data_IF_151241764069
#
_entry.id   IF_151241764069
#
_cell.length_a   1.000
_cell.length_b   1.000
_cell.length_c   1.000
_cell.angle_alpha   90.00
_cell.angle_beta   90.00
_cell.angle_gamma   90.00
#
_symmetry.space_group_name_H-M   'P 1'
#
loop_
_entity.id
_entity.type
_entity.pdbx_description
1 polymer ?
#
# COMPACT_ATOMS: atom_id res chain seq x y z
N UNK A 1 14.46 -36.20 10.19
CA UNK A 1 13.47 -36.44 9.93
C UNK A 1 12.36 -35.73 10.01
N UNK A 2 11.66 -35.46 11.40
CA UNK A 2 10.79 -34.81 11.81
C UNK A 2 10.98 -32.82 11.14
N UNK A 3 12.01 -32.61 12.02
CA UNK A 3 12.30 -30.76 11.79
C UNK A 3 12.00 -30.63 10.60
N UNK A 4 12.44 -31.68 9.19
CA UNK A 4 12.62 -31.27 7.61
C UNK A 4 11.35 -30.91 6.97
N UNK A 5 9.81 -32.23 7.80
CA UNK A 5 8.99 -31.94 6.99
C UNK A 5 8.19 -30.98 8.39
N UNK A 6 8.33 -30.60 9.30
CA UNK A 6 7.42 -29.13 9.97
C UNK A 6 8.06 -28.10 9.33
N UNK A 7 9.58 -27.75 8.90
CA UNK A 7 10.14 -26.52 8.40
C UNK A 7 9.63 -26.59 6.82
N UNK A 8 9.09 -27.80 6.04
CA UNK A 8 8.59 -28.07 4.51
C UNK A 8 6.80 -27.31 4.77
N UNK A 9 6.29 -28.27 6.24
CA UNK A 9 5.04 -27.86 5.68
C UNK A 9 4.90 -26.02 6.28
N UNK A 10 5.83 -25.61 7.23
CA UNK A 10 5.73 -23.64 7.13
C UNK A 10 5.85 -23.26 6.08
N UNK A 11 6.96 -24.04 5.38
CA UNK A 11 6.92 -22.86 4.26
C UNK A 11 5.69 -23.17 2.96
N UNK A 12 5.07 -24.77 2.15
CA UNK A 12 4.15 -24.52 1.75
C UNK A 12 2.69 -23.63 2.54
N UNK A 13 2.32 -23.35 3.58
CA UNK A 13 1.73 -22.49 4.34
C UNK A 13 1.82 -21.37 4.30
N UNK A 14 3.01 -20.38 4.38
CA UNK A 14 3.38 -19.00 4.13
C UNK A 14 3.02 -18.82 2.64
N UNK A 15 3.61 -19.48 1.50
CA UNK A 15 3.46 -19.36 0.17
C UNK A 15 1.87 -19.33 -0.36
N UNK A 16 1.09 -20.30 0.51
CA UNK A 16 -0.37 -20.83 0.51
C UNK A 16 -1.35 -19.25 0.85
N UNK A 17 -0.64 -19.06 2.07
CA UNK A 17 -1.67 -17.55 2.72
C UNK A 17 -1.34 -16.52 1.72
N UNK A 18 0.16 -16.60 1.26
CA UNK A 18 0.48 -15.04 0.51
C UNK A 18 -0.30 -15.37 -0.81
N UNK A 19 -1.07 -16.26 -1.96
CA UNK A 19 -1.27 -16.49 -2.84
C UNK A 19 -3.35 -16.52 -2.20
N UNK A 20 -3.38 -17.17 -1.10
CA UNK A 20 -4.62 -16.31 -1.02
C UNK A 20 -4.68 -14.73 -0.08
N UNK A 21 -4.13 -14.38 -0.07
CA UNK A 21 -3.65 -12.54 0.48
C UNK A 21 -3.86 -12.04 -0.71
N UNK A 22 -3.39 -12.32 -2.17
CA UNK A 22 -3.47 -11.82 -3.42
C UNK A 22 -4.88 -12.17 -4.11
N UNK A 23 -5.21 -13.11 -3.69
CA UNK A 23 -6.77 -13.53 -4.48
C UNK A 23 -7.66 -12.90 -3.58
N UNK A 24 -7.58 -12.14 -1.92
CA UNK A 24 -8.66 -11.58 -1.60
C UNK A 24 -8.55 -10.47 -1.67
N UNK A 25 -6.98 -9.69 -2.14
CA UNK A 25 -7.16 -8.22 -2.32
C UNK A 25 -7.68 -7.94 -3.93
N UNK A 26 -7.55 -8.81 -4.74
CA UNK A 26 -7.86 -8.68 -6.31
C UNK A 26 -9.54 -8.81 -6.16
N UNK A 27 -10.07 -9.65 -5.36
CA UNK A 27 -11.47 -9.69 -4.90
C UNK A 27 -11.89 -8.50 -4.37
N UNK A 28 -11.66 -7.92 -3.29
CA UNK A 28 -11.80 -7.00 -2.35
C UNK A 28 -11.98 -5.38 -3.35
N UNK A 29 -10.73 -5.30 -3.80
CA UNK A 29 -10.69 -4.32 -4.90
C UNK A 29 -11.68 -4.26 -5.77
N UNK A 30 -12.14 -5.07 -6.54
CA UNK A 30 -13.47 -5.13 -7.95
C UNK A 30 -14.80 -4.97 -6.94
N UNK A 31 -14.37 -5.74 -6.06
CA UNK A 31 -16.17 -5.81 -5.35
C UNK A 31 -16.39 -4.83 -4.63
N UNK A 32 -15.52 -4.00 -4.22
CA UNK A 32 -15.85 -2.75 -3.07
C UNK A 32 -15.20 -1.49 -3.93
N UNK A 33 -14.13 -1.22 -4.67
CA UNK A 33 -13.77 -0.24 -5.84
C UNK A 33 -14.10 -0.33 -6.68
N UNK A 34 -14.69 -1.40 -7.75
CA UNK A 34 -14.71 -1.42 -9.23
C UNK A 34 -13.45 -1.55 -9.48
N UNK A 35 -12.09 -2.13 -9.32
CA UNK A 35 -10.51 -1.95 -9.45
C UNK A 35 -10.53 -3.61 -10.25
N UNK A 36 -10.17 -3.45 -10.53
CA UNK A 36 -9.77 -4.87 -11.55
C UNK A 36 -8.19 -4.66 -11.64
N UNK A 37 -7.65 -5.71 -10.46
CA UNK A 37 -6.01 -5.76 -11.35
C UNK A 37 -5.32 -6.93 -11.06
N UNK A 38 -6.21 -8.13 -11.93
CA UNK A 38 -5.98 -9.25 -11.96
C UNK A 38 -4.90 -9.70 -12.92
N UNK A 39 -4.80 -8.52 -13.78
CA UNK A 39 -3.79 -8.63 -14.83
C UNK A 39 -2.60 -7.88 -14.42
N UNK A 40 -2.29 -7.48 -13.13
CA UNK A 40 -1.41 -6.75 -13.06
C UNK A 40 0.14 -7.33 -12.80
N UNK A 41 0.80 -6.61 -12.60
CA UNK A 41 2.88 -6.88 -12.35
C UNK A 41 2.40 -6.79 -10.86
N UNK A 42 2.94 -7.93 -10.00
CA UNK A 42 3.38 -7.57 -8.77
C UNK A 42 4.94 -7.78 -8.12
N UNK A 43 5.11 -7.12 -7.55
CA UNK A 43 6.39 -7.42 -6.29
C UNK A 43 6.81 -9.29 -6.33
N UNK A 44 7.83 -9.46 -6.23
CA UNK A 44 7.87 -11.02 -5.65
C UNK A 44 7.80 -10.57 -3.96
N UNK A 45 7.32 -11.72 -3.23
CA UNK A 45 7.04 -11.51 -2.18
C UNK A 45 8.35 -10.86 -1.16
N UNK A 46 9.41 -11.46 -0.71
CA UNK A 46 10.48 -11.22 -0.64
C UNK A 46 10.70 -9.07 -0.58
N UNK A 47 10.94 -8.88 -1.74
CA UNK A 47 10.71 -7.15 -2.14
C UNK A 47 9.94 -6.73 -1.36
N UNK A 48 7.95 -7.21 -1.80
CA UNK A 48 7.08 -6.43 -1.10
C UNK A 48 7.15 -6.28 0.48
N UNK A 49 8.07 -7.28 1.19
CA UNK A 49 7.87 -7.44 2.77
C UNK A 49 9.34 -6.29 3.28
N UNK A 50 9.84 -6.38 2.15
CA UNK A 50 11.65 -5.88 3.44
C UNK A 50 10.93 -4.00 2.94
N UNK A 51 10.37 -3.48 1.92
CA UNK A 51 10.12 -2.22 1.25
C UNK A 51 9.23 -2.02 2.56
N UNK A 52 7.81 -2.87 2.88
CA UNK A 52 6.97 -2.21 3.57
C UNK A 52 7.64 -2.43 4.72
N UNK A 53 8.68 -3.34 5.40
CA UNK A 53 8.93 -2.82 6.46
C UNK A 53 10.13 -1.44 6.55
N UNK A 54 10.75 -1.59 5.19
CA UNK A 54 11.00 -0.07 5.47
C UNK A 54 10.74 1.38 5.63
N UNK A 55 9.65 1.22 5.08
CA UNK A 55 8.19 2.35 4.97
C UNK A 55 8.71 2.56 6.62
N UNK A 56 7.65 1.42 7.38
CA UNK A 56 7.36 1.39 8.62
C UNK A 56 8.53 2.10 9.45
N UNK A 57 9.95 1.94 9.48
CA UNK A 57 11.30 1.97 9.57
C UNK A 57 11.26 3.38 9.94
N UNK A 58 10.84 4.13 8.70
CA UNK A 58 11.09 5.06 7.98
C UNK A 58 10.01 6.29 9.19
N UNK A 59 8.70 6.21 9.32
CA UNK A 59 7.43 6.83 9.59
C UNK A 59 8.28 6.79 10.95
N UNK A 60 8.56 5.92 11.58
CA UNK A 60 9.18 6.12 12.81
C UNK A 60 10.43 7.22 13.32
N UNK A 61 10.88 7.43 12.28
CA UNK A 61 11.70 8.88 12.62
C UNK A 61 10.76 10.02 12.18
N UNK A 62 11.89 11.15 13.21
CA UNK A 62 11.46 12.21 13.28
C UNK A 62 11.22 13.31 11.95
N UNK A 63 12.12 12.24 11.00
CA UNK A 63 12.90 13.55 9.64
C UNK A 63 11.61 13.17 8.50
N UNK A 64 10.32 13.03 8.74
CA UNK A 64 9.33 13.09 7.14
C UNK A 64 8.30 14.47 7.56
N UNK A 65 8.31 14.26 6.24
CA UNK A 65 7.43 15.79 6.03
C UNK A 65 6.16 15.01 6.38
N UNK A 66 5.20 15.60 7.00
CA UNK A 66 3.59 15.31 7.20
C UNK A 66 2.72 16.38 7.28
N UNK A 67 1.71 15.38 6.49
CA UNK A 67 0.33 16.73 6.31
C UNK A 67 -0.43 16.31 7.01
N UNK A 68 -0.88 16.76 7.74
CA UNK A 68 -2.47 16.43 8.42
C UNK A 68 -3.53 17.25 8.50
N UNK A 69 -4.60 16.81 8.63
CA UNK A 69 -5.65 17.80 7.90
C UNK A 69 -6.89 16.82 8.46
N UNK A 70 -8.10 17.24 8.74
CA UNK A 70 -9.77 16.81 9.07
C UNK A 70 -10.24 16.00 8.09
N UNK A 71 -10.59 14.98 7.52
CA UNK A 71 -11.17 14.36 6.41
C UNK A 71 -12.03 15.15 5.87
N UNK A 72 -11.91 15.69 4.39
CA UNK A 72 -12.70 16.36 3.86
C UNK A 72 -11.91 15.67 2.57
N UNK A 73 -12.75 15.43 1.37
CA UNK A 73 -12.63 14.58 0.68
C UNK A 73 -11.87 15.70 -0.64
N UNK A 74 -12.74 16.95 -0.96
CA UNK A 74 -11.75 18.36 -1.36
C UNK A 74 -10.70 18.26 -0.65
N UNK A 75 -10.46 18.47 -0.05
CA UNK A 75 -9.14 18.71 1.04
C UNK A 75 -8.01 17.70 0.60
N UNK A 76 -8.52 16.36 1.23
CA UNK A 76 -7.83 14.84 0.51
C UNK A 76 -7.18 15.34 -1.15
N UNK A 77 -8.23 15.07 -1.91
CA UNK A 77 -7.87 15.42 -3.60
C UNK A 77 -6.83 16.51 -3.51
N UNK A 78 -7.05 17.77 -2.59
CA UNK A 78 -5.71 18.98 -2.77
C UNK A 78 -4.34 17.95 -2.57
N UNK A 79 -4.72 17.60 -1.66
CA UNK A 79 -2.89 17.12 -0.88
C UNK A 79 -2.07 15.92 -1.65
N UNK A 80 -3.31 14.82 -1.89
CA UNK A 80 -3.14 14.30 -2.80
C UNK A 80 -2.11 14.68 -4.17
N UNK A 81 -2.99 15.48 -4.94
CA UNK A 81 -2.84 16.19 -6.40
C UNK A 81 -1.45 17.02 -6.00
N UNK A 82 -1.51 17.59 -4.96
CA UNK A 82 0.09 18.17 -4.56
C UNK A 82 1.22 17.23 -4.33
N UNK A 83 1.26 16.04 -3.51
CA UNK A 83 2.25 14.72 -3.62
C UNK A 83 2.57 14.47 -5.54
N UNK A 84 1.54 14.24 -5.96
CA UNK A 84 1.44 13.82 -7.25
C UNK A 84 2.22 14.57 -8.20
N UNK A 85 2.11 15.95 -7.93
CA UNK A 85 2.74 16.85 -9.01
C UNK A 85 3.61 17.38 -8.80
N UNK A 86 4.17 17.21 -6.97
CA UNK A 86 5.78 17.45 -6.68
C UNK A 86 6.81 15.76 -7.33
N UNK A 87 5.88 14.90 -7.98
CA UNK A 87 6.84 13.93 -8.24
C UNK A 87 6.34 13.34 -9.62
N UNK A 88 6.07 14.86 -10.12
CA UNK A 88 5.26 14.29 -11.72
C UNK A 88 6.19 14.28 -12.62
N UNK A 89 7.90 14.51 -12.52
CA UNK A 89 8.78 14.21 -13.65
C UNK A 89 8.85 12.57 -13.88
N UNK A 90 8.05 11.74 -12.70
CA UNK A 90 8.52 10.42 -13.06
C UNK A 90 7.34 9.34 -12.91
N UNK A 91 6.38 10.34 -13.63
CA UNK A 91 4.68 10.49 -13.90
C UNK A 91 4.67 8.77 -14.46
N UNK A 92 5.81 8.34 -15.32
CA UNK A 92 5.81 6.69 -16.27
C UNK A 92 6.88 5.69 -15.29
N UNK A 93 7.24 6.52 -14.20
CA UNK A 93 8.13 5.01 -13.41
C UNK A 93 7.39 4.37 -12.96
N UNK A 94 7.79 2.84 -12.95
CA UNK A 94 6.89 2.16 -12.03
C UNK A 94 7.66 2.32 -10.44
N UNK A 95 6.30 2.12 -9.79
CA UNK A 95 6.09 2.46 -8.65
C UNK A 95 5.58 0.50 -7.78
N UNK A 96 5.82 0.48 -6.49
CA UNK A 96 5.14 -0.46 -5.74
C UNK A 96 4.36 0.29 -4.80
N UNK A 97 2.93 0.35 -5.60
CA UNK A 97 1.59 0.57 -4.91
C UNK A 97 1.26 -0.37 -4.27
N UNK A 98 1.16 0.00 -2.71
CA UNK A 98 0.48 -0.54 -1.89
C UNK A 98 -0.88 -0.61 -1.64
N UNK A 99 -1.99 -0.99 -2.04
CA UNK A 99 -3.36 -0.62 -2.05
C UNK A 99 -3.72 -0.68 -0.90
N UNK A 100 -2.94 -1.43 0.02
CA UNK A 100 -3.99 -1.33 1.77
C UNK A 100 -2.30 -1.75 2.63
N UNK A 101 -2.14 -1.04 3.32
CA UNK A 101 -0.63 -0.66 4.20
C UNK A 101 -0.78 -1.24 5.54
N UNK A 102 -1.24 -0.15 6.24
CA UNK A 102 -1.36 0.17 7.71
C UNK A 102 -3.22 -0.38 7.91
N UNK A 103 -3.24 -1.50 8.94
CA UNK A 103 -4.48 -1.99 9.79
C UNK A 103 -4.37 -1.38 10.58
N UNK A 104 -4.42 -0.01 11.03
CA UNK A 104 -4.00 0.40 12.17
C UNK A 104 -5.58 0.31 12.80
N UNK A 105 -6.77 0.32 12.10
CA UNK A 105 -8.08 0.15 12.65
C UNK A 105 -8.95 -0.48 12.20
N UNK A 106 -8.88 -1.76 11.52
CA UNK A 106 -9.62 -2.20 11.05
C UNK A 106 -9.93 -3.99 11.85
N UNK A 107 -11.15 -3.94 11.89
CA UNK A 107 -11.46 -5.77 13.24
C UNK A 107 -11.91 -6.67 11.78
N UNK A 108 -11.16 -6.44 10.92
CA UNK A 108 -11.29 -7.43 9.69
C UNK A 108 -9.79 -8.30 9.82
N UNK A 109 -9.94 -9.83 9.46
CA UNK A 109 -9.53 -10.55 8.92
C UNK A 109 -8.53 -10.83 7.68
N UNK A 110 -7.91 -9.87 7.48
CA UNK A 110 -8.01 -9.56 5.70
C UNK A 110 -5.99 -10.04 5.64
N UNK A 111 -6.20 -10.67 5.12
CA UNK A 111 -4.60 -11.46 4.88
C UNK A 111 -3.55 -11.18 3.78
N UNK A 112 -3.91 -10.12 3.63
CA UNK A 112 -3.27 -8.89 2.94
C UNK A 112 -2.19 -7.91 3.62
N UNK A 113 -3.04 -7.98 5.01
CA UNK A 113 -2.39 -7.45 6.03
C UNK A 113 -0.98 -8.04 6.46
N UNK A 114 -1.25 -9.13 6.63
CA UNK A 114 -0.01 -10.19 6.87
C UNK A 114 0.70 -10.25 6.14
N UNK A 115 0.49 -10.14 4.92
CA UNK A 115 0.95 -10.57 3.75
C UNK A 115 1.27 -9.63 2.85
N UNK A 116 1.72 -8.09 2.76
CA UNK A 116 1.74 -7.27 2.03
C UNK A 116 1.74 -7.85 0.62
N UNK A 117 0.83 -6.91 -0.22
CA UNK A 117 0.75 -7.27 -1.86
C UNK A 117 1.10 -5.90 -2.69
N UNK A 118 2.26 -5.86 -2.76
CA UNK A 118 2.67 -4.60 -3.85
C UNK A 118 2.47 -4.81 -5.55
N UNK A 119 1.89 -3.86 -5.96
CA UNK A 119 1.17 -3.75 -7.37
C UNK A 119 2.37 -3.01 -7.92
N UNK A 120 3.19 -3.71 -9.10
CA UNK A 120 3.90 -2.73 -9.93
C UNK A 120 3.11 -1.87 -10.98
N UNK A 121 3.02 -0.52 -10.53
CA UNK A 121 2.36 0.12 -11.70
C UNK A 121 3.36 1.69 -12.05
N UNK A 122 2.81 2.15 -13.39
CA UNK A 122 3.43 3.88 -13.42
C UNK A 122 2.99 4.50 -12.00
N UNK A 123 3.47 5.72 -11.61
CA UNK A 123 3.15 6.78 -10.89
C UNK A 123 1.50 6.87 -11.47
N UNK A 124 1.47 7.52 -12.61
CA UNK A 124 0.18 8.36 -13.28
C UNK A 124 -0.95 7.49 -13.09
N UNK A 125 -1.01 5.79 -13.12
CA UNK A 125 -1.76 4.99 -13.01
C UNK A 125 -1.74 4.70 -11.77
N UNK A 126 -1.07 4.46 -10.84
CA UNK A 126 -1.23 4.88 -9.03
C UNK A 126 -2.58 5.96 -8.75
N UNK A 127 -2.24 6.98 -9.06
CA UNK A 127 -2.99 7.96 -8.87
C UNK A 127 -4.65 8.01 -9.54
N UNK A 128 -4.52 7.22 -10.29
CA UNK A 128 -5.83 6.73 -11.23
C UNK A 128 -7.01 5.77 -9.47
N UNK A 129 -5.93 5.04 -9.60
CA UNK A 129 -6.26 4.07 -8.82
C UNK A 129 -7.00 4.39 -7.24
N UNK A 130 -5.73 4.98 -6.49
CA UNK A 130 -5.47 5.66 -5.27
C UNK A 130 -7.42 7.06 -5.28
N UNK A 131 -7.25 7.72 -6.25
CA UNK A 131 -8.00 8.55 -6.48
C UNK A 131 -9.42 7.56 -6.65
N UNK A 132 -9.81 6.57 -7.27
CA UNK A 132 -11.27 5.42 -6.64
C UNK A 132 -11.20 4.79 -5.00
N UNK A 133 -9.89 4.43 -4.37
CA UNK A 133 -9.87 4.75 -3.26
C UNK A 133 -10.31 5.50 -2.09
N UNK A 134 -9.65 6.73 -2.46
CA UNK A 134 -9.72 7.36 -1.31
C UNK A 134 -11.59 7.80 -1.21
N UNK A 135 -12.39 7.90 -2.16
CA UNK A 135 -13.57 7.81 -1.86
C UNK A 135 -14.50 7.18 -1.05
N UNK A 136 -13.96 5.90 -0.32
CA UNK A 136 -14.62 5.08 0.01
C UNK A 136 -13.44 4.26 1.57
N UNK A 137 -12.39 5.79 1.76
CA UNK A 137 -11.38 4.79 2.30
C UNK A 137 -11.49 5.09 3.68
N UNK A 138 -11.00 3.48 3.97
CA UNK A 138 -10.97 3.58 5.86
C UNK A 138 -9.29 2.85 5.72
N UNK A 139 -8.93 2.98 4.96
CA UNK A 139 -7.58 1.57 5.20
C UNK A 139 -6.23 2.65 4.35
N UNK A 140 -5.22 2.29 5.35
CA UNK A 140 -3.84 3.35 4.92
C UNK A 140 -3.36 2.41 3.10
N UNK A 141 -3.10 3.58 2.96
CA UNK A 141 -2.20 2.94 1.10
C UNK A 141 -0.77 3.36 1.56
N UNK A 142 0.28 3.22 0.96
CA UNK A 142 1.52 3.51 0.40
C UNK A 142 1.60 3.47 -1.31
N UNK A 143 2.43 4.36 -1.06
CA UNK A 143 3.43 4.16 -2.92
C UNK A 143 4.88 4.58 -2.52
N UNK A 144 5.31 3.73 -3.46
CA UNK A 144 6.63 4.01 -3.49
C UNK A 144 8.10 3.35 -4.57
N UNK A 145 9.25 4.35 -4.70
CA UNK A 145 9.52 4.25 -5.85
C UNK A 145 10.88 3.99 -5.16
N UNK A 146 11.40 2.90 -5.25
CA UNK A 146 13.15 2.17 -4.74
C UNK A 146 14.07 3.28 -5.68
N UNK A 147 13.76 2.93 -7.29
CA UNK A 147 14.49 3.99 -7.84
C UNK A 147 14.21 5.14 -7.40
N UNK A 148 14.12 6.16 -7.34
CA UNK A 148 13.83 7.46 -6.63
C UNK A 148 14.17 8.10 -5.65
N UNK A 149 13.82 6.71 -4.29
CA UNK A 149 13.43 7.06 -3.23
C UNK A 149 12.98 8.01 -2.25
N UNK A 150 11.94 8.23 -3.05
CA UNK A 150 10.44 8.69 -2.36
C UNK A 150 9.87 7.83 -2.40
N UNK A 151 8.33 8.32 -1.47
CA UNK A 151 7.26 7.67 -1.59
C UNK A 151 6.48 8.46 -0.48
N UNK A 152 5.29 7.96 -0.15
CA UNK A 152 4.32 8.86 0.65
C UNK A 152 3.53 6.94 0.84
N UNK A 153 3.13 7.59 2.70
CA UNK A 153 1.87 7.06 2.76
C UNK A 153 1.00 7.75 3.10
N UNK A 154 -0.64 7.38 2.58
CA UNK A 154 -1.67 7.77 3.21
C UNK A 154 -2.50 7.24 4.11
N UNK A 155 -2.60 7.96 5.84
CA UNK A 155 -3.47 7.44 6.77
C UNK A 155 -4.20 7.76 6.77
N UNK A 156 -5.31 7.36 7.91
CA UNK A 156 -6.46 7.72 8.54
C UNK A 156 -6.72 7.24 9.97
N UNK A 157 -7.13 8.25 10.73
CA UNK A 157 -6.85 8.08 12.64
C UNK A 157 -8.05 7.89 12.70
N UNK A 158 -8.46 7.07 13.84
CA UNK A 158 -10.01 6.94 14.38
C UNK A 158 -10.73 8.46 14.82
N UNK A 159 -10.46 9.93 14.72
CA UNK A 159 -10.98 10.64 14.67
C UNK A 159 -10.85 11.73 13.49
N UNK A 160 -11.08 10.87 12.39
CA UNK A 160 -11.50 11.21 10.75
C UNK A 160 -9.94 12.56 10.35
N UNK A 161 -8.90 12.20 11.13
CA UNK A 161 -8.00 13.20 10.65
C UNK A 161 -7.14 12.01 9.46
N UNK A 162 -6.46 12.93 8.31
CA UNK A 162 -6.03 12.48 7.46
C UNK A 162 -4.58 12.81 7.57
N UNK A 163 -3.45 11.84 7.75
CA UNK A 163 -2.04 11.95 7.13
C UNK A 163 -1.43 11.63 5.81
N UNK A 164 -0.59 12.34 5.56
CA UNK A 164 0.83 12.36 4.66
C UNK A 164 1.23 12.45 4.82
N UNK A 165 2.35 11.25 5.17
CA UNK A 165 3.89 11.07 5.19
C UNK A 165 4.16 10.74 4.42
N UNK A 166 5.28 11.83 3.65
CA UNK A 166 6.39 11.54 2.50
C UNK A 166 7.69 12.13 2.48
N UNK A 167 8.76 11.19 1.66
CA UNK A 167 10.14 11.68 1.88
C UNK A 167 10.34 11.49 0.16
N UNK A 168 11.43 12.14 -0.14
CA UNK A 168 12.14 12.40 -1.18
C UNK A 168 13.72 12.60 -0.98
#
# INVERSE_FOLDING_TARGET
>A
MVNDRKSRLGKLLKENNRKQAKIQLIYDLKQYHDIDISDKEYADYQLAEEVHQNIYARIKTDEIKTLTFPYDGKTLKSKIDFIFDYDKKYEQEKVLFYPSTLGFYFRGQRLYLKHPIAIIIPLRECKKMMNKLILDMHDNLSVVSETFKFGFVLSEDEYSNVAIEYWD
#
